data_IF_059597993772
#
_entry.id   IF_059597993772
#
_cell.length_a   1.000
_cell.length_b   1.000
_cell.length_c   1.000
_cell.angle_alpha   90.00
_cell.angle_beta   90.00
_cell.angle_gamma   90.00
#
_symmetry.space_group_name_H-M   'P 1'
#
loop_
_entity.id
_entity.type
_entity.pdbx_description
1 polymer ?
#
# COMPACT_ATOMS: atom_id res chain seq x y z
N UNK A 1 4.00 -52.15 -31.06
CA UNK A 1 3.31 -51.53 -29.81
C UNK A 1 4.24 -50.24 -29.29
N UNK A 2 4.13 -49.20 -29.88
CA UNK A 2 4.74 -48.12 -29.74
C UNK A 2 3.77 -47.12 -28.53
N UNK A 3 4.07 -47.35 -27.26
CA UNK A 3 3.36 -46.53 -26.17
C UNK A 3 4.02 -44.70 -26.00
N UNK A 4 3.78 -43.96 -26.94
CA UNK A 4 4.47 -42.44 -26.54
C UNK A 4 3.63 -41.66 -25.41
N UNK A 5 4.26 -41.79 -24.40
CA UNK A 5 3.61 -41.08 -23.25
C UNK A 5 4.44 -39.50 -23.55
N UNK A 6 3.32 -39.08 -24.01
CA UNK A 6 3.75 -37.06 -23.90
C UNK A 6 3.14 -36.91 -22.72
N UNK A 7 4.13 -36.50 -22.23
CA UNK A 7 4.61 -35.69 -21.26
C UNK A 7 4.02 -34.11 -21.17
N UNK A 8 2.80 -33.78 -20.87
CA UNK A 8 2.51 -32.52 -20.52
C UNK A 8 3.42 -31.85 -19.47
N UNK A 9 4.21 -31.05 -19.86
CA UNK A 9 4.31 -30.04 -19.37
C UNK A 9 3.19 -28.52 -18.96
N UNK A 10 2.86 -28.98 -17.78
CA UNK A 10 2.16 -27.59 -17.28
C UNK A 10 2.90 -26.22 -17.60
N UNK A 11 2.97 -25.40 -18.07
CA UNK A 11 3.53 -24.19 -17.79
C UNK A 11 2.92 -23.58 -16.82
N UNK A 12 3.07 -23.04 -16.03
CA UNK A 12 3.35 -22.26 -14.83
C UNK A 12 3.15 -21.02 -15.61
N UNK A 13 1.88 -20.50 -15.43
CA UNK A 13 2.16 -18.96 -15.91
C UNK A 13 2.46 -18.39 -14.60
N UNK A 14 3.17 -17.72 -14.10
CA UNK A 14 3.75 -16.78 -12.91
C UNK A 14 3.32 -15.31 -13.55
N UNK A 15 2.35 -14.96 -13.62
CA UNK A 15 1.70 -13.56 -13.75
C UNK A 15 2.80 -12.86 -12.71
N UNK A 16 3.03 -12.11 -13.82
CA UNK A 16 4.13 -11.09 -13.28
C UNK A 16 3.31 -10.01 -12.62
N UNK A 17 2.99 -10.64 -11.30
CA UNK A 17 2.48 -9.08 -10.02
C UNK A 17 3.45 -8.41 -10.21
N UNK A 18 2.34 -6.90 -10.25
CA UNK A 18 3.43 -5.75 -9.95
C UNK A 18 4.18 -5.75 -8.49
N UNK A 19 5.34 -4.95 -9.12
CA UNK A 19 6.00 -5.08 -8.05
C UNK A 19 6.45 -3.61 -7.16
N UNK A 20 6.38 -3.69 -6.05
CA UNK A 20 6.73 -2.61 -5.15
C UNK A 20 7.86 -1.57 -5.65
N UNK A 21 7.57 -0.02 -5.97
CA UNK A 21 8.51 0.27 -6.53
C UNK A 21 8.93 1.78 -5.70
N UNK A 22 10.08 2.57 -5.44
CA UNK A 22 10.26 3.53 -4.64
C UNK A 22 10.13 4.38 -5.55
N UNK A 23 9.83 5.82 -5.68
CA UNK A 23 10.56 6.80 -6.41
C UNK A 23 10.69 7.94 -5.61
N UNK A 24 11.89 8.60 -5.21
CA UNK A 24 12.51 9.62 -4.74
C UNK A 24 12.18 10.83 -5.15
N UNK A 25 12.15 12.52 -4.78
CA UNK A 25 11.62 13.48 -5.95
C UNK A 25 12.23 14.57 -4.85
N UNK A 26 12.97 15.83 -5.28
CA UNK A 26 13.01 16.82 -4.68
C UNK A 26 11.69 17.45 -5.12
N UNK A 27 11.09 18.15 -3.58
CA UNK A 27 9.39 19.02 -3.50
C UNK A 27 9.49 19.75 -4.92
N UNK A 28 10.59 20.63 -5.38
CA UNK A 28 10.73 21.60 -6.15
C UNK A 28 10.71 20.93 -7.88
N UNK A 29 10.71 19.62 -8.23
CA UNK A 29 11.31 18.97 -9.25
C UNK A 29 10.75 17.63 -9.41
N UNK A 30 9.81 17.35 -10.68
CA UNK A 30 8.89 16.13 -10.91
C UNK A 30 10.12 14.60 -11.55
N UNK A 31 11.44 15.48 -11.64
CA UNK A 31 12.70 14.24 -12.20
C UNK A 31 13.10 13.40 -10.55
N UNK A 32 13.07 12.45 -11.26
CA UNK A 32 13.17 11.31 -9.49
C UNK A 32 14.41 11.80 -9.93
N UNK A 33 15.21 11.64 -7.95
CA UNK A 33 16.53 11.38 -7.77
C UNK A 33 16.60 10.12 -7.56
N UNK A 34 15.68 8.92 -6.92
CA UNK A 34 15.64 7.91 -6.95
C UNK A 34 14.83 6.80 -7.83
N UNK A 35 15.23 5.79 -8.56
CA UNK A 35 13.73 5.12 -8.94
C UNK A 35 14.02 3.69 -8.89
N UNK A 36 13.37 3.19 -8.10
CA UNK A 36 14.18 1.39 -7.57
C UNK A 36 12.97 0.40 -7.39
N UNK A 37 13.04 -0.57 -7.68
CA UNK A 37 11.87 -1.87 -7.21
C UNK A 37 12.82 -3.01 -6.33
N UNK A 38 13.94 -2.61 -5.87
CA UNK A 38 14.64 -3.85 -4.95
C UNK A 38 14.23 -3.07 -3.21
N UNK A 39 13.46 -4.17 -2.94
CA UNK A 39 13.02 -4.53 -1.77
C UNK A 39 14.23 -3.54 -0.44
N UNK A 40 15.46 -4.00 -0.48
CA UNK A 40 16.00 -3.83 0.66
C UNK A 40 16.20 -2.17 0.46
N UNK A 41 16.89 -2.05 -0.71
CA UNK A 41 16.89 -0.34 -1.17
C UNK A 41 15.39 0.24 -0.61
N UNK A 42 14.34 0.36 -0.87
CA UNK A 42 13.18 0.77 -0.55
C UNK A 42 12.68 1.01 1.29
N UNK A 43 13.03 -0.49 1.73
CA UNK A 43 12.80 -0.69 3.22
C UNK A 43 14.39 0.58 3.75
N UNK A 44 15.21 0.30 3.22
CA UNK A 44 16.40 1.19 3.83
C UNK A 44 16.21 2.48 3.95
N UNK A 45 15.87 3.39 2.05
CA UNK A 45 15.85 4.77 2.51
C UNK A 45 14.36 5.09 3.11
N UNK A 46 13.14 4.33 3.37
CA UNK A 46 11.84 4.65 3.84
C UNK A 46 12.75 4.49 5.89
N UNK A 47 13.43 3.81 5.75
CA UNK A 47 13.65 3.77 7.55
C UNK A 47 14.35 4.40 7.95
N UNK A 48 15.20 5.13 6.93
CA UNK A 48 16.09 6.83 7.52
C UNK A 48 14.77 7.87 7.63
N UNK A 49 13.57 7.47 7.20
CA UNK A 49 12.76 8.65 7.71
C UNK A 49 11.83 8.01 8.96
N UNK A 50 12.34 7.00 9.52
CA UNK A 50 11.40 6.61 10.34
C UNK A 50 10.24 5.52 9.46
N UNK A 51 9.89 5.60 8.65
CA UNK A 51 8.79 4.70 7.65
C UNK A 51 8.97 3.30 7.71
N UNK A 52 8.52 2.57 8.10
CA UNK A 52 8.65 1.11 8.26
C UNK A 52 7.88 0.99 7.42
N UNK A 53 8.84 0.06 6.66
CA UNK A 53 8.06 -1.36 5.35
C UNK A 53 8.83 -2.32 5.35
N UNK A 54 8.13 -3.68 5.05
CA UNK A 54 7.88 -4.74 5.57
C UNK A 54 7.72 -5.97 4.34
N UNK A 55 7.76 -6.69 3.78
CA UNK A 55 7.07 -7.87 3.12
C UNK A 55 7.01 -8.96 3.72
N UNK A 56 5.40 -8.92 4.07
CA UNK A 56 4.79 -10.16 4.37
C UNK A 56 4.08 -11.22 3.62
N UNK A 57 4.22 -12.48 4.13
CA UNK A 57 3.37 -13.84 3.39
C UNK A 57 2.12 -13.54 2.66
N UNK A 58 2.05 -13.47 1.59
CA UNK A 58 1.44 -13.28 0.33
C UNK A 58 0.31 -15.03 0.95
N UNK A 59 -1.04 -14.44 0.68
CA UNK A 59 -1.61 -15.81 1.24
C UNK A 59 -3.14 -15.73 0.12
N UNK A 60 -3.43 -16.61 -0.32
CA UNK A 60 -4.95 -16.47 -0.97
C UNK A 60 -5.81 -16.75 0.02
N UNK A 61 -6.82 -15.20 -0.70
CA UNK A 61 -7.68 -14.39 -0.02
C UNK A 61 -9.08 -15.04 -0.92
N UNK A 62 -10.39 -15.71 -0.44
CA UNK A 62 -11.46 -15.83 -1.67
C UNK A 62 -12.05 -14.44 -1.66
N UNK A 63 -12.42 -13.83 -2.70
CA UNK A 63 -12.92 -12.80 -4.10
C UNK A 63 -13.53 -12.03 -3.11
N UNK A 64 -14.22 -13.08 -2.39
CA UNK A 64 -15.71 -12.83 -1.74
C UNK A 64 -15.22 -12.73 -0.13
N UNK A 65 -14.11 -13.02 0.63
CA UNK A 65 -13.77 -13.46 1.95
C UNK A 65 -14.84 -11.65 2.54
N UNK A 66 -15.31 -12.14 3.27
CA UNK A 66 -15.60 -11.08 4.52
C UNK A 66 -14.44 -10.28 5.91
N UNK A 67 -14.77 -9.23 6.10
CA UNK A 67 -13.37 -9.59 7.43
C UNK A 67 -12.87 -10.06 7.81
N UNK A 68 -13.72 -10.90 8.69
CA UNK A 68 -13.64 -12.05 9.86
C UNK A 68 -11.98 -13.09 9.17
N UNK A 69 -12.46 -13.26 8.08
CA UNK A 69 -11.80 -14.26 7.12
C UNK A 69 -10.49 -13.90 6.86
N UNK A 70 -10.68 -12.40 6.53
CA UNK A 70 -9.59 -11.70 6.29
C UNK A 70 -8.48 -11.33 7.20
N UNK A 71 -9.01 -10.92 8.17
CA UNK A 71 -8.21 -11.14 9.78
C UNK A 71 -7.63 -12.11 9.96
N UNK A 72 -8.28 -13.40 10.09
CA UNK A 72 -8.30 -14.43 10.38
C UNK A 72 -6.57 -15.28 9.57
N UNK A 73 -6.90 -14.94 8.63
CA UNK A 73 -6.06 -15.59 7.30
C UNK A 73 -4.69 -15.07 8.02
N UNK A 74 -4.13 -13.42 8.54
CA UNK A 74 -3.16 -13.05 8.96
C UNK A 74 -2.86 -12.88 10.23
N UNK A 75 -3.85 -13.50 10.88
CA UNK A 75 -4.12 -13.46 12.86
C UNK A 75 -2.40 -13.17 13.62
N UNK A 76 -1.55 -14.11 12.92
CA UNK A 76 -0.21 -14.28 13.40
C UNK A 76 0.07 -12.91 13.21
N UNK A 77 0.57 -12.38 12.21
CA UNK A 77 1.21 -10.69 11.78
C UNK A 77 0.23 -9.38 12.50
N UNK A 78 -1.10 -9.78 12.70
CA UNK A 78 -1.90 -8.46 13.05
C UNK A 78 -1.39 -8.35 14.54
N UNK A 79 -1.53 -9.76 15.69
CA UNK A 79 -1.36 -9.99 16.83
C UNK A 79 0.34 -9.20 17.12
N UNK A 80 0.81 -9.38 16.18
CA UNK A 80 2.50 -9.36 16.44
C UNK A 80 2.80 -8.02 16.23
N UNK A 81 1.78 -6.98 15.55
CA UNK A 81 2.13 -5.31 15.47
C UNK A 81 1.37 -5.33 16.46
N UNK A 82 0.11 -5.52 17.10
CA UNK A 82 -0.69 -4.73 18.31
C UNK A 82 0.29 -5.07 19.09
N UNK A 83 1.22 -6.10 19.30
CA UNK A 83 1.81 -6.43 20.86
C UNK A 83 3.30 -5.83 20.37
N UNK A 84 3.76 -5.17 19.45
CA UNK A 84 5.07 -4.09 19.34
C UNK A 84 4.20 -2.74 19.77
N UNK A 85 3.27 -2.55 19.08
CA UNK A 85 3.10 -0.87 18.72
C UNK A 85 2.17 -0.60 19.61
N UNK A 86 1.24 -1.95 20.38
CA UNK A 86 -0.24 -1.33 21.01
C UNK A 86 -1.17 -0.47 20.25
N UNK A 87 -1.56 -1.07 19.06
CA UNK A 87 -2.98 -1.24 18.30
C UNK A 87 -3.72 -2.05 19.18
N UNK A 88 -4.85 -0.92 19.03
CA UNK A 88 -5.92 -1.68 19.39
C UNK A 88 -7.12 -1.93 18.70
N UNK A 89 -7.38 -1.38 17.96
CA UNK A 89 -8.44 -2.21 16.57
C UNK A 89 -7.67 -2.22 15.24
N UNK A 90 -8.42 -3.27 14.55
CA UNK A 90 -7.71 -3.56 12.93
C UNK A 90 -9.30 -3.37 12.02
N UNK A 91 -9.76 -2.75 11.19
CA UNK A 91 -10.26 -3.25 10.14
C UNK A 91 -9.52 -3.46 8.57
N UNK A 92 -10.70 -3.78 7.54
CA UNK A 92 -10.28 -4.05 6.20
C UNK A 92 -11.02 -3.35 5.14
N UNK A 93 -10.47 -2.32 4.48
CA UNK A 93 -10.89 -1.82 3.99
C UNK A 93 -10.29 -2.81 2.61
N UNK A 94 -11.52 -2.58 1.68
CA UNK A 94 -11.53 -3.14 0.17
C UNK A 94 -11.92 -2.36 -1.00
N UNK A 95 -11.20 -1.82 -2.05
CA UNK A 95 -11.61 -0.78 -2.87
C UNK A 95 -11.74 -1.53 -4.20
N UNK A 96 -13.20 -1.50 -5.18
CA UNK A 96 -13.40 -2.17 -5.91
C UNK A 96 -13.16 -1.68 -7.36
N UNK A 97 -13.26 -1.54 -8.39
CA UNK A 97 -13.53 -0.85 -10.26
C UNK A 97 -14.96 -0.07 -9.98
N UNK A 98 -15.55 -1.07 -9.38
CA UNK A 98 -17.27 -0.51 -9.19
C UNK A 98 -17.77 0.08 -8.01
N UNK A 99 -16.73 0.33 -7.35
CA UNK A 99 -17.13 0.80 -5.78
C UNK A 99 -18.13 2.55 -5.57
N UNK A 100 -19.40 2.82 -5.30
CA UNK A 100 -19.77 3.77 -5.60
C UNK A 100 -19.20 5.14 -5.18
N UNK A 101 -18.69 4.51 -4.31
CA UNK A 101 -17.77 6.27 -3.41
C UNK A 101 -16.21 6.41 -4.23
N UNK A 102 -16.04 5.50 -5.18
CA UNK A 102 -14.58 5.63 -5.60
C UNK A 102 -14.13 6.84 -5.95
N UNK A 103 -14.82 7.36 -6.49
CA UNK A 103 -14.31 8.52 -6.90
C UNK A 103 -13.88 10.08 -5.95
N UNK A 104 -15.25 9.65 -4.93
CA UNK A 104 -15.34 10.55 -3.79
C UNK A 104 -14.19 10.53 -2.93
N UNK A 105 -14.09 9.40 -2.24
CA UNK A 105 -12.28 8.85 -1.71
C UNK A 105 -11.67 9.05 -2.26
N UNK A 106 -11.48 8.75 -3.76
CA UNK A 106 -9.87 8.81 -4.62
C UNK A 106 -9.53 10.98 -4.02
N UNK A 107 -10.30 11.53 -4.73
CA UNK A 107 -10.32 12.76 -3.98
C UNK A 107 -9.87 13.44 -2.92
N UNK A 108 -10.71 12.39 -2.01
CA UNK A 108 -10.09 13.39 -0.36
C UNK A 108 -9.19 12.43 -0.30
N UNK A 109 -8.19 11.57 -0.43
CA UNK A 109 -6.88 10.96 -0.37
C UNK A 109 -5.91 11.99 -0.63
N UNK A 110 -6.52 12.66 -2.14
CA UNK A 110 -5.23 12.73 -2.91
C UNK A 110 -4.58 14.06 -2.56
N UNK A 111 -5.50 14.53 -1.47
CA UNK A 111 -5.04 16.08 -0.50
C UNK A 111 -4.27 15.52 0.23
N UNK A 112 -2.61 16.47 0.53
CA UNK A 112 -2.16 16.26 1.46
C UNK A 112 -2.53 16.44 2.74
N UNK A 113 -2.42 15.55 3.44
CA UNK A 113 -2.85 15.54 5.37
C UNK A 113 -1.92 14.67 5.66
N UNK A 114 -2.23 14.73 7.03
CA UNK A 114 -1.81 13.70 7.89
C UNK A 114 -2.91 13.37 9.12
N UNK A 115 -1.63 12.48 10.10
CA UNK A 115 -3.07 12.10 11.20
C UNK A 115 -2.20 12.10 12.34
N UNK A 116 -2.83 12.72 13.50
CA UNK A 116 -2.47 12.06 14.74
C UNK A 116 -1.96 11.43 15.55
N UNK A 117 -1.80 10.00 14.86
CA UNK A 117 -1.26 8.65 15.13
C UNK A 117 -0.95 7.99 13.65
N UNK A 118 -0.45 6.82 13.94
CA UNK A 118 0.72 6.27 12.99
C UNK A 118 -0.71 5.38 11.92
N UNK A 119 -0.23 5.74 10.59
CA UNK A 119 -0.58 5.21 9.70
C UNK A 119 -0.73 3.48 9.03
N UNK A 120 -0.96 2.69 9.20
CA UNK A 120 -0.26 1.03 9.53
C UNK A 120 -1.43 0.51 8.31
N UNK A 121 -0.58 0.30 7.40
CA UNK A 121 -1.65 -0.72 6.00
C UNK A 121 -0.41 -1.80 5.50
N UNK A 122 -1.21 -2.75 5.88
CA UNK A 122 -0.80 -4.27 5.11
C UNK A 122 -1.66 -4.33 3.82
N UNK A 123 -1.07 -4.50 2.43
CA UNK A 123 -1.43 -4.99 1.43
C UNK A 123 -1.79 -6.58 1.33
N UNK A 124 -2.95 -7.14 1.51
CA UNK A 124 -3.98 -8.05 1.21
C UNK A 124 -3.46 -8.59 -0.05
N UNK A 125 -3.94 -7.99 -1.16
CA UNK A 125 -4.19 -7.97 -2.40
C UNK A 125 -3.99 -6.43 -3.16
N UNK A 126 -3.80 -6.48 -4.00
CA UNK A 126 -4.23 -5.49 -5.12
C UNK A 126 -3.05 -4.51 -4.97
N UNK A 127 -2.57 -2.76 -4.95
CA UNK A 127 -1.69 -1.77 -5.39
C UNK A 127 -2.39 -0.80 -4.97
N UNK A 128 -1.58 0.04 -4.54
CA UNK A 128 -1.67 1.53 -4.29
C UNK A 128 -0.78 2.37 -4.34
N UNK A 129 -0.88 3.50 -4.12
CA UNK A 129 0.57 4.35 -4.38
C UNK A 129 0.17 5.29 -3.02
N UNK A 130 1.30 5.26 -2.12
CA UNK A 130 1.45 5.96 -0.96
C UNK A 130 2.69 7.18 -1.58
N UNK A 131 2.31 8.27 -0.90
CA UNK A 131 3.26 9.20 -1.21
C UNK A 131 3.43 9.77 0.41
N UNK A 132 4.48 10.07 0.54
CA UNK A 132 5.12 11.11 2.22
C UNK A 132 5.81 12.43 1.62
N UNK A 133 5.56 13.28 1.93
CA UNK A 133 6.46 14.45 2.04
C UNK A 133 6.93 14.57 3.40
N UNK A 134 8.14 14.64 3.25
CA UNK A 134 9.49 14.25 4.02
C UNK A 134 10.70 15.77 3.90
N UNK A 135 11.39 16.46 4.90
CA UNK A 135 12.71 17.05 4.83
C UNK A 135 12.53 17.38 3.13
N UNK A 136 11.66 18.00 2.53
CA UNK A 136 12.24 18.67 1.13
C UNK A 136 12.02 17.54 0.14
N UNK A 137 11.56 16.50 0.66
CA UNK A 137 11.63 15.40 -1.00
C UNK A 137 10.12 14.48 -0.73
N UNK A 138 9.81 14.27 -1.68
CA UNK A 138 8.71 13.32 -1.94
C UNK A 138 9.47 11.86 -2.55
N UNK A 139 8.02 11.02 -1.48
CA UNK A 139 8.91 9.85 -1.54
C UNK A 139 7.14 8.73 -2.41
N UNK A 140 7.66 8.49 -3.19
CA UNK A 140 6.47 8.01 -4.00
C UNK A 140 6.48 6.37 -4.19
N UNK A 141 5.66 5.48 -2.73
CA UNK A 141 5.93 4.50 -2.59
C UNK A 141 4.45 3.44 -3.69
N UNK A 142 4.91 3.01 -4.28
CA UNK A 142 4.08 1.49 -4.59
C UNK A 142 3.91 0.55 -3.90
N UNK A 143 2.80 0.55 -3.36
CA UNK A 143 2.82 -0.72 -2.45
C UNK A 143 1.93 -1.44 -3.28
N UNK A 144 2.34 -3.05 -2.77
CA UNK A 144 1.65 -4.39 -3.73
C UNK A 144 1.38 -5.35 -2.83
N UNK A 145 0.41 -6.22 -2.96
CA UNK A 145 0.20 -7.57 -2.47
C UNK A 145 1.34 -7.67 -1.63
N UNK A 146 0.87 -8.05 -0.36
CA UNK A 146 2.46 -8.47 0.92
C UNK A 146 3.64 -7.14 1.59
N UNK A 147 3.05 -6.27 0.82
CA UNK A 147 3.77 -4.97 1.45
C UNK A 147 3.01 -4.58 2.76
N UNK A 148 3.65 -4.20 4.19
CA UNK A 148 3.54 -3.56 5.40
C UNK A 148 4.07 -2.02 5.04
N UNK A 149 3.15 -0.95 5.05
CA UNK A 149 3.66 0.15 5.36
C UNK A 149 3.04 0.89 6.82
N UNK A 150 3.94 1.19 7.58
CA UNK A 150 3.94 2.31 8.83
C UNK A 150 4.08 3.41 9.06
N UNK A 151 3.32 4.54 8.65
CA UNK A 151 4.11 6.06 8.57
C UNK A 151 3.63 6.67 9.81
N UNK A 152 5.04 7.02 10.34
CA UNK A 152 4.57 8.17 11.75
C UNK A 152 3.59 9.05 11.39
N UNK A 153 2.86 9.11 12.78
CA UNK A 153 1.89 10.49 13.13
C UNK A 153 2.49 11.93 12.57
N UNK A 154 1.93 12.45 11.91
CA UNK A 154 2.11 13.44 11.44
C UNK A 154 2.95 13.83 10.29
N UNK A 155 3.34 12.95 9.73
CA UNK A 155 3.62 12.62 8.76
C UNK A 155 2.87 13.27 7.37
N UNK A 156 3.11 14.41 6.56
CA UNK A 156 2.37 14.72 5.55
C UNK A 156 2.39 13.81 4.75
N UNK A 157 0.93 13.13 4.14
CA UNK A 157 1.25 12.59 2.96
C UNK A 157 0.03 12.60 2.08
N UNK A 158 -0.07 11.57 1.08
CA UNK A 158 -1.71 11.48 0.30
C UNK A 158 -1.66 10.31 0.29
N UNK A 159 -2.47 9.69 -0.52
CA UNK A 159 -2.75 8.59 -1.20
C UNK A 159 -3.33 7.96 -2.22
N UNK A 160 -2.83 7.67 -3.12
CA UNK A 160 -3.62 7.62 -4.85
C UNK A 160 -4.13 5.41 -5.00
N UNK A 161 -5.24 5.15 -5.29
CA UNK A 161 -5.98 4.19 -5.30
C UNK A 161 -5.93 4.13 -6.90
N UNK A 162 -5.53 5.11 -7.49
CA UNK A 162 -5.78 4.77 -8.88
C UNK A 162 -7.60 5.38 -9.63
N UNK A 163 -7.68 5.32 -10.89
CA UNK A 163 -9.53 5.48 -11.04
C UNK A 163 -9.90 3.90 -10.98
N UNK A 164 -9.17 3.17 -11.41
CA UNK A 164 -9.66 1.71 -11.39
C UNK A 164 -9.14 1.00 -9.87
N UNK A 165 -9.75 1.42 -9.04
CA UNK A 165 -9.19 0.90 -7.58
C UNK A 165 -9.45 -0.70 -7.30
N UNK A 166 -8.31 -1.46 -7.10
CA UNK A 166 -8.41 -2.76 -6.81
C UNK A 166 -7.53 -2.97 -6.00
N UNK A 167 -7.50 -3.14 -4.42
CA UNK A 167 -7.10 -3.93 -3.42
C UNK A 167 -7.86 -4.06 -1.97
N UNK A 168 -7.09 -4.84 -1.49
CA UNK A 168 -7.69 -5.27 0.20
C UNK A 168 -6.54 -4.78 0.76
N UNK A 169 -6.49 -3.96 1.95
CA UNK A 169 -5.80 -3.95 3.31
C UNK A 169 -6.42 -3.79 4.29
N UNK A 170 -5.29 -4.58 5.19
CA UNK A 170 -5.70 -4.68 6.71
C UNK A 170 -4.87 -3.05 7.57
N UNK A 171 -6.15 -2.62 7.88
CA UNK A 171 -5.50 -0.99 8.87
C UNK A 171 -5.66 -1.41 10.60
N UNK A 172 -4.27 -0.78 11.06
CA UNK A 172 -4.50 -0.94 12.56
C UNK A 172 -4.33 0.89 13.08
N UNK A 173 -4.85 0.82 14.09
CA UNK A 173 -5.13 1.85 14.91
C UNK A 173 -4.93 2.01 16.35
N UNK A 174 -4.41 2.91 16.71
CA UNK A 174 -4.07 2.97 18.21
C UNK A 174 -5.44 3.44 19.09
N UNK A 175 -6.63 4.01 18.70
CA UNK A 175 -7.66 4.47 19.08
C UNK A 175 -9.10 3.75 17.93
N UNK A 176 -10.01 3.87 18.77
CA UNK A 176 -11.42 3.36 17.97
C UNK A 176 -11.71 4.09 16.91
N UNK A 177 -11.15 5.65 17.01
CA UNK A 177 -11.70 6.90 16.23
C UNK A 177 -10.92 6.61 14.58
N UNK A 178 -10.28 5.71 14.92
CA UNK A 178 -9.75 5.38 13.45
C UNK A 178 -8.63 6.91 13.25
N UNK A 179 -8.18 6.79 11.86
CA UNK A 179 -7.51 8.27 11.14
C UNK A 179 -8.36 9.03 10.81
N UNK A 180 -7.82 10.43 11.47
CA UNK A 180 -8.70 11.94 10.97
C UNK A 180 -7.74 12.41 10.47
N UNK A 181 -8.43 13.07 9.13
CA UNK A 181 -7.22 13.49 8.05
C UNK A 181 -7.47 14.98 8.59
N UNK A 182 -6.17 15.77 8.93
CA UNK A 182 -6.13 17.00 8.84
C UNK A 182 -5.50 17.21 7.88
N UNK A 183 -6.27 18.16 6.71
CA UNK A 183 -5.33 18.79 5.66
C UNK A 183 -4.76 19.49 5.93
N UNK A 184 -3.60 19.72 5.26
CA UNK A 184 -2.02 21.08 5.32
C UNK A 184 -2.81 22.32 4.56
N UNK A 185 -3.41 21.80 3.35
CA UNK A 185 -3.89 22.84 2.36
C UNK A 185 -2.64 23.06 1.29
N UNK A 186 -1.38 22.63 1.62
CA UNK A 186 -0.79 22.53 0.56
C UNK A 186 -0.95 21.59 -0.98
N UNK A 187 -1.19 22.31 -1.91
CA UNK A 187 -1.21 21.66 -3.29
C UNK A 187 0.08 20.61 -3.87
N UNK A 188 0.95 20.37 -3.27
CA UNK A 188 2.21 19.92 -3.53
C UNK A 188 1.42 18.50 -4.49
N UNK A 189 0.86 17.67 -3.93
CA UNK A 189 0.10 16.35 -4.41
C UNK A 189 -0.12 16.45 -6.12
N UNK A 190 -0.51 17.50 -6.82
CA UNK A 190 -0.97 18.13 -7.37
C UNK A 190 0.36 17.87 -8.63
N UNK A 191 1.89 17.93 -8.09
CA UNK A 191 3.15 18.27 -8.58
C UNK A 191 3.64 17.03 -8.96
N UNK A 192 2.69 15.63 -8.23
CA UNK A 192 3.78 14.91 -8.49
C UNK A 192 2.99 13.70 -9.08
N UNK A 193 3.81 12.02 -9.68
CA UNK A 193 2.86 11.50 -10.22
C UNK A 193 2.09 11.17 -9.77
N UNK A 194 0.81 10.39 -10.38
CA UNK A 194 -0.89 10.31 -10.09
C UNK A 194 -0.24 8.28 -10.41
N UNK A 195 -0.86 7.69 -9.38
CA UNK A 195 -1.06 6.21 -9.42
C UNK A 195 -2.11 5.62 -10.78
N UNK A 196 -1.21 5.61 -11.88
CA UNK A 196 -2.08 4.79 -13.00
C UNK A 196 -1.63 3.32 -13.66
N UNK A 197 -2.93 2.53 -13.49
CA UNK A 197 -3.23 1.40 -13.63
C UNK A 197 -1.76 0.67 -14.83
N UNK A 198 -1.28 -0.04 -14.55
CA UNK A 198 -0.53 -0.49 -16.18
C UNK A 198 -1.45 -1.68 -17.31
N UNK A 199 -1.22 -0.63 -18.09
CA UNK A 199 -2.48 -0.81 -19.14
C UNK A 199 -2.10 -2.70 -19.33
N UNK A 200 -3.57 -3.73 -18.93
CA UNK A 200 -3.33 -4.67 -19.54
C UNK A 200 -3.00 -5.12 -20.79
#
# INVERSE_FOLDING_TARGET
>A
MDDRRRTRRGQLQTGMGTMSRLRIFSETDAAPLLDTQDPVTIAEELAIRGVRFERWPSRAIAADADQEAVLAAFAPEVEQLKGEQGYRSVDVIRMVPDHPEKDALRTKFLSEHCHAEDEVRFFVEGEGLFTLHLNNRVYAVLCTEGDLISVPAGTPHWFDMGPSPRFTAIRLFTNADGWIAQFTGDAIADRFPRHEPIAA
#
